data_IF_267767728114
#
_entry.id   IF_267767728114
#
_cell.length_a   1.000
_cell.length_b   1.000
_cell.length_c   1.000
_cell.angle_alpha   90.00
_cell.angle_beta   90.00
_cell.angle_gamma   90.00
#
_symmetry.space_group_name_H-M   'P 1'
#
loop_
_entity.id
_entity.type
_entity.pdbx_description
1 polymer ?
#
# COMPACT_ATOMS: atom_id res chain seq x y z
N UNK A 1 10.72 3.59 -26.02
CA UNK A 1 12.37 3.74 -26.03
C UNK A 1 12.86 2.58 -24.78
N UNK A 2 13.78 1.80 -25.42
CA UNK A 2 14.11 0.60 -24.60
C UNK A 2 15.34 1.04 -23.47
N UNK A 3 15.83 2.25 -23.30
CA UNK A 3 16.76 2.21 -22.83
C UNK A 3 16.40 3.59 -21.42
N UNK A 4 14.97 4.15 -22.30
CA UNK A 4 14.82 5.12 -20.88
C UNK A 4 14.69 4.72 -19.31
N UNK A 5 15.16 5.86 -18.47
CA UNK A 5 15.15 5.53 -17.18
C UNK A 5 14.15 6.83 -16.73
N UNK A 6 13.50 6.15 -16.14
CA UNK A 6 12.44 7.10 -15.64
C UNK A 6 12.17 7.31 -13.77
N UNK A 7 11.97 8.40 -13.03
CA UNK A 7 11.59 8.21 -11.99
C UNK A 7 10.29 9.08 -11.40
N UNK A 8 9.38 8.33 -10.75
CA UNK A 8 7.86 9.60 -11.14
C UNK A 8 8.30 10.08 -9.66
N UNK A 9 7.97 10.78 -9.18
CA UNK A 9 7.48 12.05 -8.22
C UNK A 9 6.91 12.65 -8.53
N UNK A 10 5.13 12.87 -8.55
CA UNK A 10 4.43 13.69 -8.82
C UNK A 10 3.82 14.00 -7.56
N UNK A 11 3.78 15.25 -7.71
CA UNK A 11 3.23 15.87 -6.01
C UNK A 11 4.42 15.82 -5.08
N UNK A 12 6.01 15.37 -5.97
CA UNK A 12 7.03 15.99 -4.68
C UNK A 12 7.47 17.62 -4.24
N UNK A 13 7.81 17.92 -3.35
CA UNK A 13 8.41 19.05 -2.99
C UNK A 13 9.02 19.24 -2.54
N UNK A 14 10.12 20.47 -1.90
CA UNK A 14 11.75 20.30 -1.44
C UNK A 14 11.19 19.73 0.01
N UNK A 15 10.43 19.98 1.05
CA UNK A 15 10.65 19.15 2.58
C UNK A 15 10.84 17.55 1.90
N UNK A 16 9.58 17.00 0.95
CA UNK A 16 9.52 15.53 0.84
C UNK A 16 11.18 15.46 0.47
N UNK A 17 11.72 15.96 -0.69
CA UNK A 17 13.02 15.66 -1.63
C UNK A 17 14.20 15.48 -0.33
N UNK A 18 13.87 16.04 0.74
CA UNK A 18 14.87 16.06 1.66
C UNK A 18 15.19 15.07 3.01
N UNK A 19 13.38 14.97 3.33
CA UNK A 19 13.53 13.58 4.24
C UNK A 19 13.24 12.14 4.01
N UNK A 20 12.56 12.07 2.73
CA UNK A 20 12.36 11.14 1.91
C UNK A 20 13.02 10.46 0.51
N UNK A 21 14.31 11.27 0.56
CA UNK A 21 15.28 11.12 -0.65
C UNK A 21 16.77 11.31 0.04
N UNK A 22 16.66 12.73 0.40
CA UNK A 22 17.67 13.16 0.70
C UNK A 22 18.93 12.54 2.08
N UNK A 23 17.94 12.04 2.94
CA UNK A 23 18.38 11.68 4.08
C UNK A 23 17.74 10.03 4.33
N UNK A 24 17.98 9.32 3.34
CA UNK A 24 17.52 8.02 3.78
C UNK A 24 18.80 7.59 3.59
N UNK A 25 18.68 6.35 4.35
CA UNK A 25 20.27 4.86 4.02
C UNK A 25 19.34 3.80 3.35
N UNK A 26 19.76 4.15 2.06
CA UNK A 26 19.01 3.41 1.16
C UNK A 26 19.44 1.84 1.11
N UNK A 27 20.89 1.46 1.26
CA UNK A 27 21.40 0.39 1.26
C UNK A 27 21.15 -0.55 2.53
N UNK A 28 20.57 0.12 3.84
CA UNK A 28 19.83 -0.42 4.43
C UNK A 28 18.73 -0.67 4.51
N UNK A 29 17.73 0.27 3.72
CA UNK A 29 16.13 0.24 3.26
C UNK A 29 16.16 -1.01 2.42
N UNK A 30 17.21 -0.87 1.76
CA UNK A 30 17.28 -2.34 0.57
C UNK A 30 17.16 -3.73 1.11
N UNK A 31 17.91 -3.74 2.65
CA UNK A 31 18.07 -4.93 2.84
C UNK A 31 16.97 -5.48 3.84
N UNK A 32 16.11 -4.07 4.69
CA UNK A 32 15.17 -3.93 5.39
C UNK A 32 13.86 -4.26 4.34
N UNK A 33 13.89 -3.87 2.82
CA UNK A 33 12.51 -3.83 2.14
C UNK A 33 12.44 -5.67 1.85
N UNK A 34 13.87 -5.91 1.68
CA UNK A 34 13.89 -7.92 0.92
C UNK A 34 13.72 -8.85 1.96
N UNK A 35 14.15 -8.51 3.08
CA UNK A 35 13.52 -9.17 3.90
C UNK A 35 12.09 -9.10 4.35
N UNK A 36 11.44 -8.19 4.33
CA UNK A 36 9.94 -8.19 4.47
C UNK A 36 9.16 -8.44 3.45
N UNK A 37 9.69 -8.30 2.18
CA UNK A 37 9.63 -8.64 1.20
C UNK A 37 9.07 -10.60 1.21
N UNK A 38 10.81 -10.81 1.36
CA UNK A 38 10.49 -12.30 1.35
C UNK A 38 9.87 -12.67 2.45
N UNK A 39 9.64 -12.35 3.82
CA UNK A 39 8.58 -13.05 4.69
C UNK A 39 7.12 -12.80 4.39
N UNK A 40 7.16 -12.13 3.74
CA UNK A 40 5.43 -11.83 3.33
C UNK A 40 5.51 -12.86 2.29
N UNK A 41 6.05 -12.92 1.02
CA UNK A 41 5.87 -13.76 -0.11
C UNK A 41 5.56 -15.09 0.18
N UNK A 42 6.74 -15.49 1.24
CA UNK A 42 7.03 -17.20 1.80
C UNK A 42 5.39 -17.17 3.10
N UNK A 43 4.80 -16.72 3.47
CA UNK A 43 3.64 -16.83 3.43
C UNK A 43 2.45 -16.89 2.91
N UNK A 44 1.41 -17.96 3.48
CA UNK A 44 0.49 -18.48 2.73
C UNK A 44 -0.76 -17.76 2.97
N UNK A 45 -1.17 -17.16 4.45
CA UNK A 45 -2.35 -16.38 4.83
C UNK A 45 -1.60 -15.54 5.76
N UNK A 46 -2.79 -14.59 5.16
CA UNK A 46 -2.34 -12.97 6.03
C UNK A 46 -3.27 -12.30 6.52
N UNK A 47 -3.09 -11.76 7.95
CA UNK A 47 -4.38 -11.14 8.56
C UNK A 47 -3.25 -9.44 8.33
N UNK A 48 -4.51 -8.62 8.77
CA UNK A 48 -4.12 -7.55 8.43
C UNK A 48 -5.28 -6.63 9.36
N UNK A 49 -4.80 -6.19 10.56
CA UNK A 49 -5.64 -5.49 11.44
C UNK A 49 -4.97 -4.00 11.43
N UNK A 50 -6.00 -2.81 12.31
CA UNK A 50 -5.75 -1.59 12.64
C UNK A 50 -6.89 -0.91 13.69
N UNK A 51 -6.35 -0.11 14.29
CA UNK A 51 -6.93 0.26 16.04
C UNK A 51 -8.54 0.78 15.50
N UNK A 52 -8.79 1.61 14.25
CA UNK A 52 -10.05 2.06 13.87
C UNK A 52 -10.96 1.07 13.38
N UNK A 53 -10.89 0.02 12.91
CA UNK A 53 -11.33 -0.95 12.60
C UNK A 53 -11.18 -2.02 11.29
N UNK A 54 -10.05 -1.41 10.54
CA UNK A 54 -9.51 -2.82 9.49
C UNK A 54 -9.74 -4.20 10.12
N UNK A 55 -9.80 -4.96 9.76
CA UNK A 55 -9.69 -6.83 10.29
C UNK A 55 -10.02 -7.22 8.87
N UNK A 56 -8.68 -7.42 8.17
CA UNK A 56 -9.25 -8.75 6.67
C UNK A 56 -8.19 -9.43 6.68
N UNK A 57 -8.67 -10.67 6.42
CA UNK A 57 -7.77 -11.63 5.83
C UNK A 57 -7.87 -11.78 4.10
N UNK A 58 -6.92 -12.83 3.75
CA UNK A 58 -6.41 -12.91 2.92
C UNK A 58 -5.54 -14.33 2.12
N UNK A 59 -5.57 -14.50 1.34
CA UNK A 59 -3.96 -15.62 1.34
C UNK A 59 -3.17 -14.96 -0.32
N UNK A 60 -2.02 -15.05 0.01
CA UNK A 60 -1.21 -14.62 -1.31
C UNK A 60 -1.03 -16.02 -2.48
N UNK A 61 -0.89 -15.02 -3.53
CA UNK A 61 -0.98 -15.86 -4.76
C UNK A 61 0.70 -15.95 -5.47
N UNK A 62 0.34 -17.76 -5.42
CA UNK A 62 2.15 -18.26 -5.91
C UNK A 62 2.10 -17.72 -7.33
N UNK A 63 3.51 -17.44 -7.18
CA UNK A 63 3.47 -16.89 -8.51
C UNK A 63 3.66 -15.22 -9.29
N UNK A 64 2.83 -14.66 -8.78
CA UNK A 64 2.67 -13.17 -8.44
C UNK A 64 4.15 -12.83 -7.85
N UNK A 65 4.36 -11.81 -9.01
CA UNK A 65 5.81 -10.57 -8.58
C UNK A 65 5.39 -9.32 -7.46
N UNK A 66 6.24 -8.90 -6.77
CA UNK A 66 6.12 -8.14 -6.13
C UNK A 66 6.26 -6.53 -7.01
N UNK A 67 6.05 -5.84 -6.31
CA UNK A 67 6.65 -4.56 -6.36
C UNK A 67 7.62 -3.95 -5.43
N UNK A 68 8.64 -3.69 -5.70
CA UNK A 68 9.28 -3.24 -4.42
C UNK A 68 9.98 -1.87 -4.92
N UNK A 69 9.57 -0.75 -4.38
CA UNK A 69 10.52 0.22 -5.24
C UNK A 69 11.55 1.16 -4.01
N UNK A 70 12.68 1.28 -4.64
CA UNK A 70 14.18 1.03 -3.95
C UNK A 70 14.50 2.89 -3.90
N UNK A 71 13.79 2.65 -5.07
CA UNK A 71 14.11 4.63 -5.69
C UNK A 71 15.39 4.71 -6.59
N UNK A 72 16.02 3.55 -6.37
CA UNK A 72 16.73 3.55 -7.53
C UNK A 72 16.22 3.42 -9.25
N UNK A 73 16.36 4.61 -9.92
CA UNK A 73 16.01 4.50 -11.33
C UNK A 73 16.83 4.49 -12.53
N UNK A 74 17.81 3.56 -11.55
CA UNK A 74 19.33 2.91 -12.22
C UNK A 74 18.91 2.20 -13.45
N UNK A 75 18.09 1.19 -13.84
CA UNK A 75 17.99 0.22 -15.17
C UNK A 75 16.46 0.97 -15.66
N UNK A 76 16.33 0.77 -16.78
CA UNK A 76 15.03 1.05 -18.13
C UNK A 76 14.19 0.70 -17.30
N UNK A 77 12.95 1.44 -17.30
CA UNK A 77 11.64 1.66 -16.57
C UNK A 77 11.44 2.60 -16.10
N UNK A 78 10.28 2.49 -15.61
CA UNK A 78 9.64 3.83 -14.84
C UNK A 78 9.85 2.90 -12.79
N UNK A 79 10.06 3.95 -12.28
CA UNK A 79 10.36 4.12 -10.72
C UNK A 79 9.55 4.83 -10.18
N UNK A 80 9.27 4.28 -8.57
CA UNK A 80 8.38 5.53 -7.94
C UNK A 80 9.54 5.69 -6.90
N UNK A 81 9.39 6.15 -6.09
CA UNK A 81 9.65 6.89 -4.70
C UNK A 81 9.91 5.51 -3.73
N UNK A 82 11.42 5.85 -2.89
CA UNK A 82 11.88 4.58 -1.81
C UNK A 82 10.35 4.22 -0.80
N UNK A 83 10.44 2.88 -0.20
CA UNK A 83 9.61 3.02 0.62
C UNK A 83 8.47 2.13 0.45
N UNK A 84 8.07 1.66 -0.74
CA UNK A 84 6.72 1.08 -1.21
C UNK A 84 6.86 -0.43 -1.32
N UNK A 85 5.91 -1.61 -0.60
CA UNK A 85 6.17 -2.81 -1.11
C UNK A 85 4.65 -3.22 -1.54
N UNK A 86 4.47 -3.50 -2.76
CA UNK A 86 3.05 -3.85 -3.08
C UNK A 86 2.97 -5.14 -3.88
N UNK A 87 2.02 -6.09 -3.60
CA UNK A 87 1.27 -7.18 -4.25
C UNK A 87 0.21 -7.24 -4.36
N UNK A 88 -0.01 -8.02 -5.19
CA UNK A 88 -1.46 -8.46 -5.44
C UNK A 88 -2.02 -10.15 -4.63
N UNK A 89 -2.64 -10.32 -3.53
CA UNK A 89 -3.17 -11.20 -3.27
C UNK A 89 -4.33 -12.00 -4.02
N UNK A 90 -4.74 -13.45 -3.13
CA UNK A 90 -5.41 -14.16 -4.01
C UNK A 90 -6.93 -12.71 -3.92
N UNK A 91 -7.42 -12.50 -5.36
CA UNK A 91 -8.78 -11.29 -4.84
C UNK A 91 -9.71 -12.20 -4.60
N UNK A 92 -10.34 -13.63 -4.63
CA UNK A 92 -11.52 -14.70 -4.49
C UNK A 92 -10.78 -14.43 -2.63
N UNK A 93 -9.90 -14.78 -2.12
CA UNK A 93 -9.76 -14.95 -0.96
C UNK A 93 -9.92 -13.70 0.26
N UNK A 94 -9.81 -12.42 -0.31
CA UNK A 94 -9.51 -11.30 0.26
C UNK A 94 -11.21 -11.25 0.92
N UNK A 95 -11.56 -11.06 2.60
CA UNK A 95 -12.62 -10.88 3.12
C UNK A 95 -12.53 -10.53 4.58
N UNK A 96 -13.37 -9.47 4.73
CA UNK A 96 -12.94 -8.27 5.82
C UNK A 96 -13.57 -6.97 5.50
N UNK A 97 -13.28 -6.28 6.87
CA UNK A 97 -13.56 -4.92 6.88
C UNK A 97 -11.97 -4.32 6.56
N UNK A 98 -11.96 -2.89 5.92
CA UNK A 98 -10.63 -2.26 5.58
C UNK A 98 -11.03 -0.96 5.87
N UNK A 99 -10.29 -0.13 6.57
CA UNK A 99 -10.89 1.35 6.71
C UNK A 99 -9.73 2.23 6.21
N UNK A 100 -9.95 3.27 5.41
CA UNK A 100 -9.28 4.06 5.21
C UNK A 100 -9.33 5.51 6.30
N UNK A 101 -8.15 5.68 7.23
CA UNK A 101 -7.90 6.92 8.05
C UNK A 101 -6.66 7.54 7.99
N UNK A 102 -5.95 7.44 6.86
CA UNK A 102 -4.88 8.55 6.50
C UNK A 102 -5.92 9.16 4.85
N UNK A 103 -5.13 9.39 4.01
CA UNK A 103 -5.96 9.61 2.82
C UNK A 103 -6.38 8.48 1.98
N UNK A 104 -6.96 9.20 0.72
CA UNK A 104 -7.95 7.96 -0.13
C UNK A 104 -7.24 8.98 -1.44
N UNK A 105 -7.01 8.18 -2.40
CA UNK A 105 -6.75 9.34 -4.06
C UNK A 105 -6.73 8.49 -4.77
N UNK A 106 -7.37 8.82 -6.09
CA UNK A 106 -8.63 9.92 -6.24
C UNK A 106 -9.67 8.82 -5.10
N UNK A 107 -11.08 9.83 -5.69
CA UNK A 107 -11.51 11.30 -6.02
C UNK A 107 -11.12 11.92 -5.09
N UNK A 108 -10.92 11.63 -3.56
CA UNK A 108 -10.64 12.86 -2.44
C UNK A 108 -9.47 12.87 -2.78
N UNK A 109 -8.91 14.30 -2.12
CA UNK A 109 -7.44 14.59 -2.49
C UNK A 109 -6.96 15.54 -1.07
N UNK A 110 -6.21 14.34 -0.68
CA UNK A 110 -6.10 14.57 0.62
C UNK A 110 -6.43 13.75 1.97
N UNK A 111 -5.93 14.47 3.66
CA UNK A 111 -6.48 13.81 4.47
C UNK A 111 -7.56 13.39 4.34
N UNK A 112 -8.57 11.91 5.47
CA UNK A 112 -9.63 12.29 5.31
C UNK A 112 -10.23 13.34 6.64
N UNK A 113 -10.84 13.14 6.97
CA UNK A 113 -11.58 13.81 7.75
C UNK A 113 -12.19 13.05 8.66
N UNK A 114 -12.50 12.12 8.33
CA UNK A 114 -13.50 11.26 9.39
C UNK A 114 -13.25 9.67 7.69
N UNK A 115 -13.06 8.50 8.59
CA UNK A 115 -12.56 7.15 8.09
C UNK A 115 -13.69 6.40 7.64
N UNK A 116 -12.97 6.03 6.43
CA UNK A 116 -13.93 5.61 5.63
C UNK A 116 -13.96 3.73 5.37
N UNK A 117 -14.82 3.18 5.44
CA UNK A 117 -14.92 2.03 6.18
C UNK A 117 -15.33 1.12 4.23
N UNK A 118 -15.11 0.05 4.76
CA UNK A 118 -15.41 -1.05 3.16
C UNK A 118 -15.30 -2.06 3.51
N UNK A 119 -16.63 -2.88 3.41
CA UNK A 119 -16.93 -4.18 3.51
C UNK A 119 -16.31 -5.07 2.65
N UNK A 120 -15.73 -5.93 2.73
CA UNK A 120 -15.08 -6.99 1.53
C UNK A 120 -15.75 -8.01 1.13
N UNK A 121 -15.69 -8.53 0.30
CA UNK A 121 -16.33 -10.13 0.46
C UNK A 121 -15.65 -10.61 -0.85
N UNK A 122 -14.82 -11.65 -1.20
CA UNK A 122 -14.32 -12.32 -1.98
C UNK A 122 -13.34 -11.08 -3.01
N UNK A 123 -12.82 -10.50 -2.63
CA UNK A 123 -12.26 -8.71 -3.24
C UNK A 123 -13.22 -8.09 -3.65
N UNK A 124 -14.45 -8.12 -3.32
CA UNK A 124 -15.31 -6.92 -4.08
C UNK A 124 -15.98 -5.89 -2.67
N UNK A 125 -15.97 -4.88 -2.74
CA UNK A 125 -16.94 -3.69 -2.13
C UNK A 125 -18.04 -3.93 -1.73
N UNK A 126 -18.58 -4.60 -0.84
CA UNK A 126 -20.20 -4.31 -1.09
C UNK A 126 -20.76 -3.27 -0.41
N UNK A 127 -20.07 -3.27 0.68
CA UNK A 127 -20.71 -1.68 1.32
C UNK A 127 -19.73 -0.62 1.52
N UNK A 128 -19.62 0.55 1.22
CA UNK A 128 -19.12 1.57 1.88
C UNK A 128 -19.56 2.83 2.72
N UNK A 129 -19.25 2.98 4.13
CA UNK A 129 -19.39 3.74 5.07
C UNK A 129 -18.91 4.56 5.45
N UNK A 130 -19.39 6.00 6.56
CA UNK A 130 -18.06 7.14 6.87
C UNK A 130 -19.13 8.01 7.12
N UNK A 131 -18.38 9.28 6.86
CA UNK A 131 -18.72 10.68 6.41
C UNK A 131 -19.20 11.13 5.04
N UNK A 132 -19.17 12.45 4.92
CA UNK A 132 -19.20 13.20 3.42
C UNK A 132 -18.62 12.34 2.33
N UNK A 133 -17.07 12.31 2.35
CA UNK A 133 -15.75 11.71 2.13
C UNK A 133 -16.24 10.13 1.42
N UNK A 134 -16.85 9.46 2.09
CA UNK A 134 -17.39 8.23 1.96
C UNK A 134 -18.49 7.88 1.00
N UNK A 135 -19.48 8.83 0.95
CA UNK A 135 -20.75 9.17 -0.28
C UNK A 135 -19.50 9.82 -1.08
N UNK A 136 -18.91 10.45 -0.82
CA UNK A 136 -17.96 10.79 -2.46
C UNK A 136 -17.54 10.26 -3.40
N UNK A 137 -16.94 9.13 -2.55
CA UNK A 137 -16.15 8.01 -2.88
C UNK A 137 -17.04 6.80 -3.26
N UNK A 138 -18.16 6.60 -2.48
CA UNK A 138 -18.82 5.78 -3.18
C UNK A 138 -19.54 5.82 -4.98
N UNK A 139 -19.83 7.54 -4.73
CA UNK A 139 -20.53 8.17 -5.96
C UNK A 139 -19.81 7.94 -7.14
N UNK A 140 -18.35 8.25 -6.72
CA UNK A 140 -17.17 8.24 -8.27
C UNK A 140 -16.88 6.87 -8.46
N UNK A 141 -16.91 5.61 -7.51
CA UNK A 141 -16.41 4.70 -8.29
C UNK A 141 -17.77 4.11 -8.74
N UNK A 142 -18.98 4.45 -8.61
CA UNK A 142 -20.16 3.77 -9.07
C UNK A 142 -19.99 5.00 -10.71
N UNK A 143 -19.91 5.80 -10.39
CA UNK A 143 -19.83 6.69 -11.93
C UNK A 143 -19.43 6.54 -13.03
N UNK A 144 -18.08 5.29 -12.90
CA UNK A 144 -18.02 5.15 -14.01
C UNK A 144 -18.84 3.50 -14.41
N UNK A 145 -19.84 3.49 -13.75
CA UNK A 145 -20.67 1.94 -14.43
C UNK A 145 -19.81 0.44 -14.86
N UNK A 146 -18.59 0.74 -13.80
CA UNK A 146 -17.78 -0.94 -14.34
C UNK A 146 -17.79 -1.70 -13.06
N UNK A 147 -17.92 -3.09 -12.84
CA UNK A 147 -17.53 -3.98 -12.14
C UNK A 147 -16.69 -3.50 -11.14
N UNK A 148 -15.14 -3.82 -12.03
CA UNK A 148 -13.78 -3.81 -11.27
C UNK A 148 -13.54 -2.15 -10.62
N UNK A 149 -14.24 -1.41 -10.77
CA UNK A 149 -14.13 -0.31 -9.82
C UNK A 149 -14.23 -0.41 -8.50
N UNK A 150 -15.44 -1.58 -8.29
CA UNK A 150 -15.60 -1.90 -6.78
C UNK A 150 -14.53 -3.32 -6.13
N UNK A 151 -13.76 -3.58 -7.05
CA UNK A 151 -12.45 -4.67 -6.67
C UNK A 151 -11.30 -4.30 -6.23
N UNK A 152 -10.38 -5.09 -5.33
CA UNK A 152 -9.44 -4.99 -4.91
C UNK A 152 -8.61 -5.27 -5.84
N UNK A 153 -7.94 -4.07 -5.42
CA UNK A 153 -5.94 -4.39 -6.75
C UNK A 153 -4.67 -4.88 -6.38
N UNK A 154 -4.67 -4.12 -5.24
CA UNK A 154 -3.43 -4.81 -4.93
C UNK A 154 -3.59 -3.76 -3.46
N UNK A 155 -2.79 -4.65 -2.65
CA UNK A 155 -2.28 -3.95 -1.00
C UNK A 155 -0.37 -3.64 -1.09
N UNK A 156 -0.35 -2.37 -0.50
CA UNK A 156 1.30 -2.05 -0.41
C UNK A 156 1.47 -1.82 1.70
N UNK A 157 2.54 -1.99 1.89
CA UNK A 157 3.20 -1.42 2.93
C UNK A 157 4.11 -0.10 2.60
N UNK A 158 3.84 0.63 3.51
CA UNK A 158 4.87 1.54 3.72
C UNK A 158 6.27 1.84 4.66
N UNK A 159 7.12 1.86 4.32
CA UNK A 159 8.51 1.67 4.81
C UNK A 159 9.28 2.75 4.51
N UNK A 160 9.29 4.01 3.99
CA UNK A 160 10.01 4.94 4.14
C UNK A 160 9.85 5.70 5.13
N UNK A 161 11.45 5.57 6.05
CA UNK A 161 11.75 6.12 6.93
C UNK A 161 11.50 7.19 7.37
N UNK A 162 11.55 8.45 6.03
CA UNK A 162 11.22 9.78 6.43
C UNK A 162 9.73 10.29 6.06
N UNK A 163 8.93 9.31 5.82
CA UNK A 163 7.79 9.70 5.42
C UNK A 163 6.47 10.24 6.43
N UNK A 164 5.83 10.78 6.17
CA UNK A 164 4.30 10.97 7.27
C UNK A 164 2.82 11.35 6.41
N UNK A 165 2.05 11.52 6.95
CA UNK A 165 0.99 11.16 6.60
C UNK A 165 0.53 12.66 5.96
N UNK A 166 0.92 13.15 4.67
CA UNK A 166 0.69 14.91 4.45
C UNK A 166 -0.88 15.27 3.56
N UNK A 167 -1.29 14.14 3.01
CA UNK A 167 -2.72 13.91 1.83
C UNK A 167 -1.64 13.96 0.58
N UNK A 168 -0.84 14.28 0.04
CA UNK A 168 -0.10 13.61 -1.08
C UNK A 168 -0.05 12.16 -0.93
N UNK A 169 -0.35 11.23 -2.02
CA UNK A 169 -0.45 9.90 -2.53
C UNK A 169 1.15 9.61 -2.15
N UNK A 170 2.07 10.67 -3.31
CA UNK A 170 3.31 9.94 -3.11
C UNK A 170 3.98 9.74 -1.85
N UNK A 171 3.83 10.67 -0.99
CA UNK A 171 4.78 10.13 0.62
C UNK A 171 3.58 9.24 1.22
N UNK A 172 2.23 9.52 1.24
CA UNK A 172 1.28 8.87 1.83
C UNK A 172 1.16 7.63 2.27
N UNK A 173 2.07 6.71 1.10
CA UNK A 173 1.85 4.99 0.52
C UNK A 173 2.43 4.64 1.01
N UNK A 174 3.96 5.63 1.43
CA UNK A 174 4.75 5.18 2.20
C UNK A 174 5.06 5.58 3.58
N UNK A 175 4.05 5.95 3.97
CA UNK A 175 3.98 6.16 5.58
C UNK A 175 4.17 4.90 6.27
N UNK A 176 5.37 4.78 7.29
CA UNK A 176 5.77 3.71 7.89
C UNK A 176 4.99 2.85 8.80
N UNK A 177 5.38 1.81 8.65
CA UNK A 177 4.14 0.92 9.20
C UNK A 177 2.53 0.91 9.11
N UNK A 178 2.37 2.12 7.63
CA UNK A 178 0.75 1.99 7.18
C UNK A 178 0.80 0.96 6.11
N UNK A 179 -0.33 0.17 5.88
CA UNK A 179 -0.70 -0.50 4.39
C UNK A 179 -1.62 0.37 3.72
N UNK A 180 -1.43 0.13 2.07
CA UNK A 180 -2.35 0.78 1.00
C UNK A 180 -2.94 -0.36 0.62
N UNK A 181 -4.14 0.35 0.29
CA UNK A 181 -5.06 -0.86 -0.31
C UNK A 181 -5.69 -0.18 -1.64
N UNK A 182 -5.67 -0.31 -3.23
CA UNK A 182 -5.47 -0.22 -4.42
C UNK A 182 -7.07 -0.57 -5.04
N UNK A 183 -8.13 0.17 -5.56
CA UNK A 183 -9.08 -0.53 -6.28
C UNK A 183 -9.03 -0.12 -7.77
N UNK A 184 -9.76 -0.58 -8.20
CA UNK A 184 -10.04 -0.79 -9.69
C UNK A 184 -9.10 -1.10 -10.80
N UNK A 185 -8.66 -0.71 -11.71
CA UNK A 185 -7.62 -1.22 -12.75
C UNK A 185 -6.20 -2.02 -12.01
N UNK A 186 -5.94 -3.08 -12.84
CA UNK A 186 -4.73 -3.67 -12.11
C UNK A 186 -3.51 -3.90 -13.47
N UNK A 187 -2.60 -3.33 -12.59
CA UNK A 187 -1.14 -3.09 -14.00
C UNK A 187 -0.73 -4.55 -14.09
N UNK A 188 -0.40 -4.82 -15.55
CA UNK A 188 0.33 -6.03 -16.02
C UNK A 188 1.50 -6.44 -14.91
N UNK A 189 2.29 -5.47 -14.46
CA UNK A 189 3.30 -5.47 -13.51
C UNK A 189 3.04 -6.61 -12.34
N UNK A 190 1.60 -6.43 -11.43
CA UNK A 190 1.40 -7.28 -10.79
C UNK A 190 0.52 -8.39 -10.87
N UNK A 191 0.03 -8.68 -12.38
CA UNK A 191 -0.80 -9.28 -12.22
C UNK A 191 -0.28 -9.66 -13.50
N UNK A 192 -0.54 -11.34 -14.91
CA UNK A 192 0.16 -11.26 -15.87
C UNK A 192 -1.30 -11.11 -16.59
N UNK A 193 -0.68 -10.10 -17.44
CA UNK A 193 -2.18 -9.09 -18.31
C UNK A 193 -2.56 -8.41 -17.87
N UNK A 194 -2.99 -8.17 -16.68
CA UNK A 194 -3.28 -7.00 -16.05
C UNK A 194 -5.15 -7.52 -16.40
N UNK A 195 -5.48 -6.67 -15.33
CA UNK A 195 -7.27 -6.77 -15.07
C UNK A 195 -7.52 -5.04 -15.20
N UNK A 196 -8.16 -5.07 -16.46
CA UNK A 196 -8.79 -3.83 -17.19
C UNK A 196 -9.85 -2.84 -15.90
N UNK A 197 -9.68 -1.86 -15.46
CA UNK A 197 -10.86 -0.81 -14.94
C UNK A 197 -10.27 0.41 -15.74
N UNK A 198 -11.55 1.26 -15.49
CA UNK A 198 -11.51 2.86 -15.96
C UNK A 198 -11.09 3.54 -15.23
N UNK A 199 -10.33 3.26 -13.92
CA UNK A 199 -9.50 4.20 -12.96
C UNK A 199 -9.14 3.50 -12.13
N UNK A 200 -8.62 4.05 -11.20
CA UNK A 200 -7.54 3.26 -10.13
C UNK A 200 -7.87 4.38 -9.09
N UNK A 201 -7.72 4.22 -7.74
CA UNK A 201 -7.58 4.69 -6.42
C UNK A 201 -6.90 3.71 -5.41
N UNK A 202 -6.61 4.41 -4.33
CA UNK A 202 -5.51 4.01 -3.60
C UNK A 202 -6.12 5.06 -1.75
N UNK A 203 -6.29 3.96 -1.06
CA UNK A 203 -6.60 4.81 0.38
C UNK A 203 -5.07 3.70 1.18
N UNK A 204 -5.45 4.94 1.92
CA UNK A 204 -3.52 4.08 3.27
C UNK A 204 -5.07 4.35 4.87
N UNK A 205 -4.48 3.26 5.31
CA UNK A 205 -4.83 2.49 6.73
C UNK A 205 -3.65 2.82 7.08
N UNK A 206 -3.43 3.73 8.35
CA UNK A 206 -2.47 3.92 9.80
C UNK A 206 -2.29 2.80 10.72
N UNK A 207 -1.09 2.83 10.81
CA UNK A 207 -0.97 2.25 12.09
C UNK A 207 -1.17 0.26 12.37
N UNK A 208 -0.93 -0.37 10.70
CA UNK A 208 -1.21 -1.34 10.71
C UNK A 208 -0.75 -2.74 11.54
N UNK A 209 -1.41 -3.68 11.67
CA UNK A 209 -0.76 -5.28 12.80
C UNK A 209 -1.06 -5.52 11.73
N UNK A 210 0.26 -6.78 11.23
CA UNK A 210 0.63 -7.96 10.22
C UNK A 210 0.72 -9.23 10.92
N UNK A 211 -0.11 -10.14 10.15
CA UNK A 211 -0.10 -10.96 10.83
C UNK A 211 0.47 -12.22 9.62
N UNK A 212 1.24 -13.38 9.20
CA UNK A 212 1.44 -13.98 8.39
C UNK A 212 1.99 -15.50 9.20
N UNK A 213 0.52 -16.59 8.71
CA UNK A 213 0.54 -17.43 8.90
C UNK A 213 0.35 -17.69 10.63
N UNK A 214 -0.36 -16.78 10.98
CA UNK A 214 -1.07 -16.47 12.43
C UNK A 214 0.40 -16.04 12.99
N UNK A 215 1.62 -15.83 12.74
CA UNK A 215 2.60 -15.38 13.76
C UNK A 215 2.48 -13.84 13.43
N UNK A 216 2.13 -13.16 14.51
CA UNK A 216 2.27 -11.32 13.89
C UNK A 216 3.70 -10.32 13.97
N UNK A 217 4.23 -9.77 12.93
CA UNK A 217 5.31 -9.63 12.65
C UNK A 217 5.49 -7.87 12.76
N UNK A 218 4.24 -7.56 12.67
CA UNK A 218 4.14 -6.16 12.92
C UNK A 218 2.82 -5.80 14.08
N UNK A 219 3.02 -4.70 14.86
CA UNK A 219 2.04 -4.50 15.83
C UNK A 219 1.68 -3.07 15.83
N UNK A 220 0.96 -2.49 15.49
CA UNK A 220 0.46 -1.05 15.29
C UNK A 220 1.36 0.11 14.70
N UNK A 221 1.80 -0.37 13.83
CA UNK A 221 3.41 0.08 12.77
C UNK A 221 4.43 -0.37 13.19
N UNK A 222 4.82 -0.98 14.11
CA UNK A 222 5.59 -1.06 15.28
C UNK A 222 6.19 -2.70 15.14
N UNK A 223 7.52 -2.89 14.63
CA UNK A 223 7.82 -4.41 14.01
C UNK A 223 7.99 -5.52 15.51
N UNK A 224 7.57 -6.54 14.99
CA UNK A 224 7.39 -7.49 16.23
C UNK A 224 8.73 -8.59 15.51
N UNK A 225 8.95 -8.60 14.73
CA UNK A 225 9.82 -9.77 14.22
C UNK A 225 11.46 -9.40 14.51
N UNK A 226 12.30 -10.02 14.90
CA UNK A 226 13.84 -9.50 15.71
C UNK A 226 14.30 -9.13 14.41
N UNK A 227 14.54 -9.64 13.17
CA UNK A 227 15.40 -9.58 12.19
C UNK A 227 14.71 -7.99 11.44
N UNK A 228 13.79 -8.00 11.44
CA UNK A 228 12.91 -6.80 10.87
C UNK A 228 13.06 -5.50 11.46
N UNK A 229 13.28 -5.88 12.83
CA UNK A 229 12.71 -4.56 14.04
C UNK A 229 14.76 -3.93 14.26
N UNK A 230 15.55 -5.06 14.04
CA UNK A 230 17.03 -4.49 14.20
C UNK A 230 16.76 -3.91 12.86
N UNK A 231 16.28 -4.01 11.80
CA UNK A 231 17.13 -3.02 10.63
C UNK A 231 16.19 -1.93 10.61
N UNK A 232 14.66 -1.71 10.87
CA UNK A 232 14.35 -0.68 11.26
C UNK A 232 15.12 0.22 12.20
N UNK A 233 15.27 -0.29 13.27
CA UNK A 233 16.39 1.18 14.71
C UNK A 233 17.31 1.48 13.77
N UNK A 234 17.99 0.56 12.69
CA UNK A 234 19.23 1.30 12.10
C UNK A 234 18.66 2.57 10.84
N UNK A 235 17.49 2.24 10.59
CA UNK A 235 16.89 3.15 9.66
C UNK A 235 15.79 4.43 10.62
N UNK A 236 16.10 4.02 12.07
CA UNK A 236 15.74 5.50 13.27
C UNK A 236 14.39 5.10 13.38
N UNK A 237 13.97 3.69 13.17
CA UNK A 237 12.52 4.10 13.58
C UNK A 237 12.36 2.13 14.41
N UNK A 238 11.67 2.87 15.53
CA UNK A 238 11.47 2.46 16.89
C UNK A 238 10.47 2.17 17.48
#
# INVERSE_FOLDING_TARGET
NKKLRHLCLVGMNVDMMVRNIGRVDYPNLEKFMKLATQKTLSAKHMRITTPVGTDVEFNNELGRKPIMELGYADTPGSHMMAGQIGWSPNFESINGTIVFDGSLVPPIIGILKEPVRLTIKKGEVLKIEGGKEATEYEKWLKSFNHPQMLKLAHVCYGFNPGARLTGDILEDERVWGGTEWGLGNVGAILVPGGISGPSHTDGICLNSSVWLDGVQIMDKGQLLDSELKKLAEILGKV
#
